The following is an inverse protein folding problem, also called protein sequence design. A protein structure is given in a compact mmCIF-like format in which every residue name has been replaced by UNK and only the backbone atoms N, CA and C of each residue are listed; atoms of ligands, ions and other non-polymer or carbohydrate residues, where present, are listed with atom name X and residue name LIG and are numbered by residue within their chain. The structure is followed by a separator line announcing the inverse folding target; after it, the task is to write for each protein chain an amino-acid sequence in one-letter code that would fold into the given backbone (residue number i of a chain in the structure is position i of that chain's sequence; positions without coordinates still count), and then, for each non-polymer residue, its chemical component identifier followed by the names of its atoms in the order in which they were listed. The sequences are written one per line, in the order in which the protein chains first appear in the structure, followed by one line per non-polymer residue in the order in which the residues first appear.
data_IF_580396610180
#
_entry.id   IF_580396610180
#
_cell.length_a   1.000
_cell.length_b   1.000
_cell.length_c   1.000
_cell.angle_alpha   90.00
_cell.angle_beta   90.00
_cell.angle_gamma   90.00
#
_symmetry.space_group_name_H-M   'P 1'
#
loop_
_entity.id
_entity.type
_entity.pdbx_description
1 polymer ?
#
# COMPACT_ATOMS: atom_id res chain seq x y z
N UNK A 1 0.59 -8.25 -30.17
CA UNK A 1 -0.26 -8.59 -28.90
C UNK A 1 -0.54 -7.67 -27.86
N UNK A 2 0.45 -7.16 -27.41
CA UNK A 2 0.22 -5.57 -26.56
C UNK A 2 -1.06 -4.89 -26.73
N UNK A 3 -0.83 -4.44 -28.28
CA UNK A 3 -1.25 -3.29 -28.97
C UNK A 3 -3.24 -3.19 -28.62
N UNK A 4 -3.32 -4.54 -28.35
CA UNK A 4 -4.91 -5.27 -28.83
C UNK A 4 -5.37 -5.11 -27.04
N UNK A 5 -4.56 -5.03 -25.99
CA UNK A 5 -5.18 -5.61 -24.33
C UNK A 5 -6.11 -4.66 -23.98
N UNK A 6 -7.24 -5.01 -23.70
CA UNK A 6 -7.95 -4.23 -23.29
C UNK A 6 -8.23 -4.04 -22.06
N UNK A 7 -7.10 -3.58 -21.43
CA UNK A 7 -6.31 -3.30 -20.18
C UNK A 7 -6.41 -1.31 -19.95
N UNK A 8 -6.99 -0.91 -18.99
CA UNK A 8 -7.31 0.56 -19.59
C UNK A 8 -5.61 1.25 -19.36
N UNK A 9 -5.28 1.92 -19.92
CA UNK A 9 -3.63 2.59 -20.25
C UNK A 9 -3.71 3.58 -19.27
N UNK A 10 -3.53 3.12 -17.90
CA UNK A 10 -3.57 4.21 -16.60
C UNK A 10 -1.90 4.57 -16.06
N UNK A 11 -0.92 3.43 -16.96
CA UNK A 11 0.15 3.81 -16.51
C UNK A 11 1.04 3.94 -18.10
N UNK A 12 0.13 3.90 -19.46
CA UNK A 12 0.55 3.74 -20.74
C UNK A 12 0.60 2.34 -21.26
N UNK A 13 0.89 2.22 -22.66
CA UNK A 13 1.06 0.90 -22.97
C UNK A 13 2.18 -0.12 -22.21
N UNK A 14 2.06 -1.52 -22.25
CA UNK A 14 3.21 -1.77 -21.87
C UNK A 14 4.09 -2.28 -22.62
N UNK A 15 5.32 -1.96 -21.95
CA UNK A 15 5.98 -1.53 -23.27
C UNK A 15 6.75 -3.64 -23.75
N UNK A 16 6.94 -4.83 -22.84
CA UNK A 16 7.32 -5.76 -22.58
C UNK A 16 6.21 -6.61 -21.95
N UNK A 17 5.90 -8.15 -22.38
CA UNK A 17 5.43 -9.02 -22.24
C UNK A 17 5.94 -10.03 -21.42
N UNK A 18 6.39 -9.93 -19.61
CA UNK A 18 6.73 -11.09 -19.30
C UNK A 18 6.33 -12.21 -19.44
N UNK A 19 6.59 -13.33 -19.54
CA UNK A 19 5.96 -14.84 -19.15
C UNK A 19 6.78 -15.67 -18.41
N UNK A 20 7.71 -14.98 -17.90
CA UNK A 20 8.45 -16.27 -16.74
C UNK A 20 9.23 -14.99 -15.72
N UNK A 21 9.21 -15.50 -14.61
CA UNK A 21 10.40 -15.28 -13.83
C UNK A 21 10.72 -16.27 -12.80
N UNK A 22 12.03 -15.85 -12.36
CA UNK A 22 12.67 -17.11 -10.98
C UNK A 22 13.66 -16.37 -10.91
N UNK A 23 13.68 -16.44 -9.23
CA UNK A 23 14.77 -15.42 -8.64
C UNK A 23 14.93 -14.40 -8.99
N UNK A 24 15.98 -13.53 -9.25
CA UNK A 24 15.52 -11.84 -10.01
C UNK A 24 16.01 -11.76 -11.87
N UNK A 25 15.90 -12.96 -12.23
CA UNK A 25 15.52 -13.18 -13.88
C UNK A 25 14.01 -12.86 -14.10
N UNK A 26 13.68 -12.00 -15.35
CA UNK A 26 12.28 -12.19 -15.96
C UNK A 26 12.82 -12.59 -17.19
N UNK A 27 12.07 -13.47 -18.21
CA UNK A 27 12.31 -13.75 -19.52
C UNK A 27 10.75 -12.67 -20.08
N UNK A 28 11.01 -12.16 -21.26
CA UNK A 28 9.82 -12.08 -22.50
C UNK A 28 9.60 -13.26 -23.29
N UNK A 29 8.09 -12.83 -24.04
CA UNK A 29 7.31 -13.48 -24.87
C UNK A 29 8.59 -14.12 -26.16
N UNK A 30 9.86 -13.10 -26.51
CA UNK A 30 10.41 -13.05 -27.44
C UNK A 30 11.57 -14.70 -26.53
N UNK A 31 11.44 -14.44 -25.24
CA UNK A 31 12.67 -15.16 -24.80
C UNK A 31 14.06 -14.24 -24.62
N UNK A 32 13.99 -13.35 -24.36
CA UNK A 32 15.12 -11.93 -23.91
C UNK A 32 15.85 -12.30 -22.38
N UNK A 33 15.97 -12.48 -22.01
CA UNK A 33 16.12 -12.36 -20.35
C UNK A 33 16.73 -10.78 -19.96
N UNK A 34 16.19 -10.46 -18.47
CA UNK A 34 16.30 -9.24 -18.04
C UNK A 34 16.75 -9.43 -16.25
N UNK A 35 17.22 -8.65 -15.77
CA UNK A 35 17.56 -8.94 -14.20
C UNK A 35 16.46 -7.83 -13.92
N UNK A 36 15.73 -8.41 -13.01
CA UNK A 36 14.70 -7.70 -12.11
C UNK A 36 15.34 -6.90 -10.97
N UNK A 37 16.04 -5.40 -11.42
CA UNK A 37 15.98 -4.53 -10.12
C UNK A 37 14.64 -3.95 -8.88
N UNK A 38 13.27 -3.86 -10.05
CA UNK A 38 11.92 -3.92 -9.61
C UNK A 38 11.16 -4.20 -8.13
N UNK A 39 11.79 -5.61 -8.63
CA UNK A 39 11.05 -6.72 -8.10
C UNK A 39 9.16 -6.12 -7.77
N UNK A 40 8.55 -5.60 -8.84
CA UNK A 40 7.27 -5.36 -8.31
C UNK A 40 6.98 -4.53 -7.77
N UNK A 41 7.64 -3.39 -7.73
CA UNK A 41 7.81 -2.23 -6.50
C UNK A 41 8.24 -3.14 -5.13
N UNK A 42 8.94 -3.75 -4.97
CA UNK A 42 9.47 -4.48 -3.75
C UNK A 42 8.66 -5.21 -3.47
N UNK A 43 7.44 -6.26 -4.78
CA UNK A 43 6.96 -7.17 -3.80
C UNK A 43 7.37 -8.37 -3.74
N UNK A 44 8.40 -8.90 -4.72
CA UNK A 44 8.76 -10.14 -4.64
C UNK A 44 10.23 -10.42 -3.83
N UNK A 45 10.29 -9.58 -2.75
CA UNK A 45 11.80 -9.68 -1.89
C UNK A 45 12.46 -11.15 -1.82
N UNK A 46 11.63 -12.10 -1.83
CA UNK A 46 12.17 -13.58 -2.05
C UNK A 46 12.66 -14.31 -3.22
N UNK A 47 12.54 -12.77 -4.30
CA UNK A 47 12.23 -13.14 -5.70
C UNK A 47 11.16 -14.32 -6.65
N UNK A 48 11.31 -14.07 -8.08
CA UNK A 48 10.30 -14.97 -8.36
C UNK A 48 9.76 -15.82 -8.22
N UNK A 49 9.02 -16.90 -8.09
CA UNK A 49 8.30 -18.09 -8.12
C UNK A 49 9.77 -18.91 -7.53
N UNK A 50 9.63 -18.58 -5.66
CA UNK A 50 10.00 -19.10 -4.39
C UNK A 50 9.53 -20.02 -4.16
N UNK A 51 10.31 -21.16 -4.17
CA UNK A 51 9.79 -22.96 -3.87
C UNK A 51 8.68 -22.72 -2.81
N UNK A 52 9.53 -21.91 -1.59
CA UNK A 52 8.72 -21.99 -0.19
C UNK A 52 7.28 -21.64 -0.65
N UNK A 53 7.03 -20.13 -1.16
CA UNK A 53 5.98 -19.31 -1.20
C UNK A 53 5.00 -19.74 -2.10
N UNK A 54 5.27 -20.57 -3.18
CA UNK A 54 4.33 -21.55 -4.17
C UNK A 54 3.96 -22.37 -3.56
N UNK A 55 4.59 -23.18 -2.77
CA UNK A 55 3.91 -24.78 -1.82
C UNK A 55 3.32 -24.55 -1.23
N UNK A 56 3.74 -23.20 -0.51
CA UNK A 56 2.39 -22.77 0.80
C UNK A 56 1.34 -22.47 0.02
N UNK A 57 1.14 -20.89 -1.20
CA UNK A 57 0.27 -20.98 -1.78
C UNK A 57 -0.58 -22.36 -2.28
N UNK A 58 -0.23 -23.30 -3.04
CA UNK A 58 -0.95 -24.43 -3.35
C UNK A 58 -1.63 -25.29 -2.38
N UNK A 59 -0.98 -25.41 -1.22
CA UNK A 59 -1.16 -26.30 0.03
C UNK A 59 -2.83 -25.40 0.15
N UNK A 60 -1.84 -23.92 0.82
CA UNK A 60 -3.34 -23.60 1.53
C UNK A 60 -4.83 -23.15 0.18
N UNK A 61 -4.54 -23.21 -0.86
CA UNK A 61 -5.57 -23.05 -1.42
C UNK A 61 -6.39 -24.14 -1.62
N UNK A 62 -5.45 -25.41 -1.61
CA UNK A 62 -6.55 -26.72 -1.28
C UNK A 62 -6.99 -26.48 -0.49
N UNK A 63 -6.89 -26.00 1.03
CA UNK A 63 -7.15 -26.64 1.82
C UNK A 63 -8.49 -25.18 2.33
N UNK A 64 -8.38 -23.90 2.20
CA UNK A 64 -9.05 -22.79 2.71
C UNK A 64 -8.69 -22.01 1.60
N UNK A 65 -9.72 -20.99 0.85
CA UNK A 65 -9.10 -20.02 0.40
C UNK A 65 -10.21 -18.42 1.07
N UNK A 66 -10.91 -18.63 1.61
CA UNK A 66 -11.84 -17.57 2.06
C UNK A 66 -13.00 -17.69 2.86
N UNK A 67 -13.17 -17.05 3.71
CA UNK A 67 -14.55 -17.37 5.09
C UNK A 67 -15.31 -15.77 5.61
N UNK A 68 -14.50 -14.37 4.91
CA UNK A 68 -14.71 -13.59 5.25
C UNK A 68 -14.01 -13.25 6.76
N UNK A 69 -13.81 -11.48 7.02
CA UNK A 69 -13.82 -11.40 8.78
C UNK A 69 -14.55 -11.87 9.78
N UNK A 70 -15.79 -12.74 9.28
CA UNK A 70 -16.63 -12.83 10.71
C UNK A 70 -16.40 -14.39 11.19
N UNK A 71 -15.30 -14.92 10.03
CA UNK A 71 -14.62 -15.95 11.19
C UNK A 71 -13.37 -15.69 11.04
N UNK A 72 -12.13 -16.87 12.07
CA UNK A 72 -10.91 -17.09 12.11
C UNK A 72 -10.37 -18.11 11.17
N UNK A 73 -9.35 -17.39 10.28
CA UNK A 73 -8.39 -18.89 9.67
C UNK A 73 -7.04 -18.55 10.68
N UNK A 74 -6.67 -19.98 11.05
CA UNK A 74 -5.18 -19.96 11.19
C UNK A 74 -3.81 -19.77 10.69
N UNK A 75 -3.60 -19.25 9.72
CA UNK A 75 -2.53 -18.46 9.09
C UNK A 75 -2.67 -16.88 9.44
N UNK A 76 -3.95 -16.82 9.37
CA UNK A 76 -4.19 -15.49 9.83
C UNK A 76 -3.54 -14.78 11.30
N UNK A 77 -4.36 -15.77 11.95
CA UNK A 77 -4.01 -14.98 13.09
C UNK A 77 -2.22 -15.84 13.56
N UNK A 78 -1.50 -16.46 13.18
CA UNK A 78 -0.07 -16.93 12.88
C UNK A 78 0.64 -15.66 12.49
N UNK A 79 0.52 -14.79 11.54
CA UNK A 79 0.58 -13.74 10.79
C UNK A 79 0.44 -12.91 11.39
N UNK A 80 -0.75 -12.31 12.24
CA UNK A 80 -1.47 -11.25 13.20
C UNK A 80 -0.20 -11.41 14.35
N UNK A 81 -0.39 -12.67 15.12
CA UNK A 81 0.69 -13.01 15.95
C UNK A 81 2.16 -12.64 15.98
N UNK A 82 2.56 -13.03 14.58
CA UNK A 82 4.23 -12.52 14.48
C UNK A 82 4.29 -11.18 14.19
N UNK A 83 3.76 -10.38 13.61
CA UNK A 83 3.76 -9.16 13.58
C UNK A 83 3.76 -7.86 14.84
N UNK A 84 2.73 -8.35 15.95
CA UNK A 84 2.52 -8.36 17.30
C UNK A 84 3.64 -8.27 17.71
N UNK A 85 4.27 -9.51 17.74
CA UNK A 85 5.20 -9.31 18.44
C UNK A 85 6.46 -8.99 17.74
N UNK A 86 6.74 -8.77 16.70
CA UNK A 86 7.91 -8.25 15.93
C UNK A 86 7.90 -6.38 16.38
N UNK A 87 6.74 -5.56 16.33
CA UNK A 87 6.88 -4.34 16.73
C UNK A 87 6.50 -4.49 18.30
N UNK A 88 6.76 -5.09 19.21
CA UNK A 88 6.88 -4.93 20.63
C UNK A 88 5.71 -5.54 21.49
N UNK A 89 4.64 -6.16 20.75
CA UNK A 89 3.52 -6.86 21.58
C UNK A 89 2.45 -5.59 22.25
N UNK A 90 1.40 -6.29 22.66
CA UNK A 90 0.06 -5.56 22.97
C UNK A 90 -0.42 -4.62 22.04
N UNK A 91 -0.72 -4.70 20.34
CA UNK A 91 -1.12 -3.99 19.20
C UNK A 91 -2.19 -5.27 18.81
N UNK A 92 -3.03 -4.61 17.70
CA UNK A 92 -3.99 -5.61 16.56
C UNK A 92 -3.80 -4.64 15.51
N UNK A 93 -3.55 -6.07 14.62
CA UNK A 93 -3.49 -6.27 13.40
C UNK A 93 -4.71 -5.87 12.26
N UNK A 94 -4.59 -5.31 11.50
CA UNK A 94 -6.05 -5.09 10.23
C UNK A 94 -5.37 -5.41 8.88
N UNK A 95 -5.42 -6.82 8.69
CA UNK A 95 -5.45 -7.03 7.18
C UNK A 95 -6.18 -6.38 5.92
N UNK A 96 -5.33 -5.45 5.11
CA UNK A 96 -6.32 -5.06 3.67
C UNK A 96 -5.54 -5.75 2.36
N UNK A 97 -6.20 -5.45 1.18
CA UNK A 97 -6.66 -5.99 0.01
C UNK A 97 -4.75 -5.13 -0.01
N UNK A 98 -4.34 -3.51 -0.08
CA UNK A 98 -3.16 -2.58 -0.39
C UNK A 98 -3.45 -1.82 0.68
N UNK A 99 -1.96 -0.88 0.34
CA UNK A 99 -1.96 0.10 1.10
C UNK A 99 -2.37 1.48 1.39
N UNK A 100 -2.92 1.43 0.25
CA UNK A 100 -4.43 2.70 -0.02
C UNK A 100 -5.64 1.94 0.88
N UNK A 101 -5.92 1.07 1.38
CA UNK A 101 -6.79 0.32 2.37
C UNK A 101 -6.30 0.25 3.50
N UNK A 102 -5.11 0.36 3.62
CA UNK A 102 -4.68 0.40 5.07
C UNK A 102 -4.62 1.60 5.60
N UNK A 103 -4.26 2.57 4.43
CA UNK A 103 -3.96 4.14 5.17
C UNK A 103 -5.61 4.44 5.25
N UNK A 104 -6.64 4.20 4.84
CA UNK A 104 -7.95 4.54 4.24
C UNK A 104 -8.59 3.84 6.02
N UNK A 105 -7.79 2.83 6.89
CA UNK A 105 -8.28 2.66 7.62
C UNK A 105 -7.78 3.41 8.50
N UNK A 106 -6.26 3.58 8.62
CA UNK A 106 -5.87 4.44 9.63
C UNK A 106 -6.03 6.19 9.53
N UNK A 107 -6.65 6.58 8.84
CA UNK A 107 -7.46 7.69 8.41
C UNK A 107 -8.62 7.69 9.20
N UNK A 108 -9.45 6.74 9.02
CA UNK A 108 -10.84 6.50 9.77
C UNK A 108 -10.24 6.28 11.34
N UNK A 109 -9.64 5.50 11.46
CA UNK A 109 -9.23 5.43 13.02
C UNK A 109 -8.69 6.41 13.83
N UNK A 110 -7.66 7.26 13.41
CA UNK A 110 -7.51 8.26 13.61
C UNK A 110 -8.74 9.52 14.45
N UNK A 111 -9.74 10.14 12.82
CA UNK A 111 -10.52 10.84 12.78
C UNK A 111 -11.75 10.16 14.14
N UNK A 112 -11.66 8.83 14.42
CA UNK A 112 -12.26 8.22 15.29
C UNK A 112 -12.18 8.24 16.33
N UNK A 113 -11.04 8.27 17.06
CA UNK A 113 -10.08 8.10 18.16
C UNK A 113 -9.74 9.63 18.42
N UNK A 114 -9.86 10.67 17.74
CA UNK A 114 -9.58 12.14 17.76
C UNK A 114 -10.64 12.73 18.62
N UNK A 115 -11.88 12.18 18.10
CA UNK A 115 -13.38 12.89 17.97
C UNK A 115 -13.94 14.50 17.72
N UNK A 116 -14.62 14.44 17.66
CA UNK A 116 -15.14 15.72 17.20
C UNK A 116 -13.91 16.65 17.25
N UNK A 117 -14.12 17.18 15.98
CA UNK A 117 -13.13 18.37 15.54
C UNK A 117 -12.00 18.30 14.92
N UNK A 118 -11.16 17.31 15.30
CA UNK A 118 -9.66 16.01 15.02
C UNK A 118 -10.26 15.34 13.73
N UNK A 119 -9.56 15.98 12.61
CA UNK A 119 -10.18 15.38 11.53
C UNK A 119 -8.64 15.37 10.58
N UNK A 120 -8.28 16.83 10.76
CA UNK A 120 -7.13 17.01 10.23
C UNK A 120 -5.62 15.82 9.96
N UNK A 121 -5.17 15.42 8.59
CA UNK A 121 -4.50 14.63 8.64
C UNK A 121 -3.11 15.40 8.38
N UNK A 122 -1.58 15.76 8.60
CA UNK A 122 -0.32 16.65 7.86
C UNK A 122 0.38 15.21 7.55
N UNK A 123 0.83 14.91 6.18
CA UNK A 123 1.76 14.74 5.55
C UNK A 123 2.81 15.15 4.80
N UNK A 124 3.68 14.53 4.39
CA UNK A 124 4.93 15.40 3.92
C UNK A 124 4.66 15.37 2.49
N UNK A 125 5.54 16.31 2.17
CA UNK A 125 5.31 16.67 0.69
C UNK A 125 6.26 15.72 0.02
N UNK A 126 5.88 15.49 -1.27
CA UNK A 126 6.90 14.23 -2.42
C UNK A 126 6.31 12.48 -1.59
N UNK A 127 5.71 12.53 -0.14
CA UNK A 127 4.87 11.51 0.03
C UNK A 127 4.08 10.34 -0.65
N UNK A 128 3.89 9.36 -0.59
CA UNK A 128 2.82 8.22 -1.14
C UNK A 128 2.17 7.28 -0.27
N UNK A 129 0.76 7.95 -0.92
CA UNK A 129 -0.34 7.07 0.51
C UNK A 129 -0.97 5.87 -0.12
N UNK A 130 -1.24 6.29 -1.66
CA UNK A 130 -2.26 5.67 -2.10
C UNK A 130 -3.00 6.44 -3.11
N UNK A 131 -3.66 5.86 -3.85
CA UNK A 131 -4.90 6.03 -5.12
C UNK A 131 -6.27 6.47 -4.63
N UNK A 132 -6.84 6.06 -3.10
CA UNK A 132 -8.52 6.18 -2.84
C UNK A 132 -8.53 7.94 -2.98
N UNK A 133 -9.46 8.14 -2.98
CA UNK A 133 -9.36 9.93 -3.10
C UNK A 133 -9.30 10.40 -1.76
N UNK A 134 -9.13 9.85 -0.66
CA UNK A 134 -8.11 10.45 0.75
C UNK A 134 -6.88 9.62 1.04
N UNK A 135 -6.67 9.03 0.37
CA UNK A 135 -5.03 8.55 0.37
C UNK A 135 -4.38 9.40 -1.01
N UNK A 136 -5.59 9.68 -1.94
CA UNK A 136 -4.64 10.80 -2.76
C UNK A 136 -4.62 12.00 -2.50
N UNK A 137 -5.27 12.99 -1.52
CA UNK A 137 -5.18 13.53 -0.85
C UNK A 137 -4.09 13.81 0.18
N UNK A 138 -3.82 12.55 0.65
CA UNK A 138 -2.71 12.56 1.64
C UNK A 138 -2.06 12.29 1.29
N UNK A 139 -1.40 11.88 -0.17
CA UNK A 139 -0.23 12.16 -0.90
C UNK A 139 -0.03 13.74 -1.31
N UNK A 140 1.57 13.70 -0.76
CA UNK A 140 2.19 15.15 -1.04
C UNK A 140 2.85 15.76 -2.44
N UNK A 141 1.98 14.65 -3.40
CA UNK A 141 2.17 15.41 -4.64
C UNK A 141 1.13 16.31 -5.23
N UNK A 142 0.93 17.74 -5.25
CA UNK A 142 -0.44 18.32 -5.62
C UNK A 142 -0.29 18.03 -6.82
N UNK A 143 0.50 17.79 -7.89
CA UNK A 143 0.15 17.08 -9.48
C UNK A 143 -0.75 16.45 -9.90
N UNK A 144 -0.27 15.23 -8.80
CA UNK A 144 -1.37 13.98 -8.81
C UNK A 144 -2.96 14.57 -8.31
N UNK A 145 -3.04 15.37 -7.98
CA UNK A 145 -4.89 15.50 -7.06
C UNK A 145 -5.67 16.68 -8.24
N UNK A 146 -4.76 17.10 -9.10
CA UNK A 146 -5.41 18.41 -9.92
C UNK A 146 -6.87 17.73 -10.90
N UNK A 147 -6.39 16.35 -11.29
CA UNK A 147 -7.21 15.42 -12.39
C UNK A 147 -8.75 15.55 -11.35
N UNK A 148 -8.79 15.04 -10.09
CA UNK A 148 -9.62 14.67 -9.29
C UNK A 148 -10.28 15.47 -8.22
N UNK A 149 -10.35 16.39 -8.78
CA UNK A 149 -10.66 17.69 -7.58
C UNK A 149 -12.53 17.55 -7.82
N UNK A 150 -13.28 17.94 -6.83
CA UNK A 150 -12.93 18.47 -4.98
C UNK A 150 -12.21 16.55 -4.58
N UNK A 151 -11.50 17.16 -4.01
CA UNK A 151 -10.63 16.08 -2.75
C UNK A 151 -11.24 16.32 -1.33
N UNK A 152 -11.59 14.48 -0.98
CA UNK A 152 -11.82 14.97 0.92
C UNK A 152 -11.04 16.23 1.71
N UNK A 153 -11.56 16.90 2.54
CA UNK A 153 -10.95 17.60 2.78
C UNK A 153 -10.16 17.37 4.55
N UNK A 154 -8.90 18.18 4.78
CA UNK A 154 -8.52 17.95 6.08
C UNK A 154 -7.01 17.06 5.80
N UNK A 155 -6.39 17.69 4.81
CA UNK A 155 -4.94 17.91 4.38
C UNK A 155 -4.49 18.31 4.74
N UNK A 156 -3.13 18.43 4.90
CA UNK A 156 -2.15 19.47 4.86
C UNK A 156 -0.53 18.75 4.56
N UNK A 157 0.17 18.99 3.98
CA UNK A 157 1.00 18.62 3.75
C UNK A 157 2.49 19.97 4.23
N UNK A 158 3.39 19.01 4.64
CA UNK A 158 4.74 19.81 5.42
C UNK A 158 6.21 19.51 4.60
N UNK A 159 6.91 20.16 4.21
CA UNK A 159 8.46 19.90 3.61
C UNK A 159 9.01 18.71 4.79
N UNK A 160 9.53 17.50 4.05
CA UNK A 160 10.29 16.30 5.05
C UNK A 160 11.15 16.71 5.68
N UNK A 161 11.40 16.71 7.30
CA UNK A 161 12.37 16.67 7.57
C UNK A 161 12.09 18.29 8.43
N UNK A 162 11.30 18.95 7.63
CA UNK A 162 11.10 20.33 8.47
C UNK A 162 10.40 20.40 9.92
N UNK A 163 10.98 20.24 11.34
CA UNK A 163 9.91 20.08 12.44
C UNK A 163 9.58 21.62 12.80
N UNK A 164 9.94 22.92 12.20
CA UNK A 164 9.54 24.18 12.82
C UNK A 164 8.06 23.99 11.63
N UNK A 165 8.15 23.63 10.16
CA UNK A 165 6.89 23.83 9.38
C UNK A 165 6.15 22.31 10.01
N UNK A 166 6.09 21.29 10.80
CA UNK A 166 5.31 20.06 11.26
C UNK A 166 4.81 21.07 12.55
N UNK A 167 5.96 21.69 13.49
CA UNK A 167 5.09 22.35 14.75
C UNK A 167 4.20 23.25 14.11
N UNK A 168 4.31 24.01 13.40
CA UNK A 168 3.08 25.00 12.70
C UNK A 168 2.02 24.48 12.21
N UNK A 169 2.04 23.67 12.03
CA UNK A 169 1.17 22.78 11.08
C UNK A 169 0.07 21.97 12.11
N UNK A 170 0.35 21.20 13.44
CA UNK A 170 0.08 21.08 14.54
C UNK A 170 -1.05 22.02 14.80
N UNK A 171 -2.44 21.95 15.25
CA UNK A 171 -3.15 22.62 15.90
C UNK A 171 -4.48 21.41 16.55
N UNK A 172 -4.94 22.15 17.67
CA UNK A 172 -6.43 21.24 17.83
C UNK A 172 -7.26 20.33 16.91
N UNK A 173 -6.97 20.23 15.54
CA UNK A 173 -7.52 19.88 14.41
C UNK A 173 -7.27 18.69 14.29
N UNK A 174 -5.47 18.26 14.16
CA UNK A 174 -5.14 17.52 13.94
C UNK A 174 -5.15 16.07 14.70
N UNK A 175 -6.05 15.06 13.95
CA UNK A 175 -5.90 13.73 14.79
C UNK A 175 -4.95 12.84 13.95
N UNK A 176 -3.74 13.10 13.09
CA UNK A 176 -2.77 12.79 12.68
C UNK A 176 -1.93 13.00 12.40
N UNK A 177 -0.49 12.86 12.37
CA UNK A 177 0.56 13.23 11.26
C UNK A 177 1.55 11.80 10.89
N UNK A 178 1.54 11.77 9.54
CA UNK A 178 2.40 10.63 9.02
C UNK A 178 3.22 11.16 8.19
N UNK A 179 4.47 10.35 8.21
CA UNK A 179 6.02 10.14 7.43
C UNK A 179 5.82 10.01 6.19
N UNK A 180 6.62 9.95 5.54
CA UNK A 180 7.15 9.47 4.62
C UNK A 180 6.93 7.54 4.32
#
# INVERSE_FOLDING_TARGET
ALERCPLMPTYGPPQVLFVRGEGSLLWDAEGNEYLDFLSGLAVTSLGHSHPAVADALDAQARTLLHVSNLFGTEPGWQVAATLDRLLGGGGKVFFANSGAEANECALKLARKWGGRGRHVVVSALGSFHGRTLATLHATGQPQKHEAFQPLPEGFRHVVWNDLDALAAALDPTVAWSVAR
#
